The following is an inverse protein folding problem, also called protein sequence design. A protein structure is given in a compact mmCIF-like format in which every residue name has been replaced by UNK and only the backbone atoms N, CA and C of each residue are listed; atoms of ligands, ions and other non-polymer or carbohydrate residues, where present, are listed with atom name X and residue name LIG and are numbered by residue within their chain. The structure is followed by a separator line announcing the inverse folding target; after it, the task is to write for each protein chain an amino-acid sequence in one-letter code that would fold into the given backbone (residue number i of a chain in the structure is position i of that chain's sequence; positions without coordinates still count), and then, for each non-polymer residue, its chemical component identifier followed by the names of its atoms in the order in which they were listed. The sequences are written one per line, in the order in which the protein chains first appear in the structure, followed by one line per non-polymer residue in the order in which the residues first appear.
data_IF_562431766609
#
_entry.id   IF_562431766609
#
_cell.length_a   1.000
_cell.length_b   1.000
_cell.length_c   1.000
_cell.angle_alpha   90.00
_cell.angle_beta   90.00
_cell.angle_gamma   90.00
#
_symmetry.space_group_name_H-M   'P 1'
#
loop_
_entity.id
_entity.type
_entity.pdbx_description
1 polymer ?
#
# COMPACT_ATOMS: atom_id res chain seq x y z
N UNK A 1 -1.52 -22.87 -4.66
CA UNK A 1 0.09 -22.86 -4.61
C UNK A 1 0.68 -21.64 -4.16
N UNK A 2 0.31 -20.57 -3.37
CA UNK A 2 0.19 -19.55 -2.64
C UNK A 2 0.75 -20.21 -0.96
N UNK A 3 0.97 -21.25 0.04
CA UNK A 3 0.87 -21.58 1.23
C UNK A 3 2.35 -22.03 1.23
N UNK A 4 3.07 -22.79 0.33
CA UNK A 4 4.33 -22.82 0.73
C UNK A 4 5.52 -21.95 -0.07
N UNK A 5 4.99 -21.11 -0.90
CA UNK A 5 5.50 -19.61 -1.02
C UNK A 5 5.70 -18.99 0.48
N UNK A 6 4.70 -19.11 1.40
CA UNK A 6 4.48 -17.96 2.40
C UNK A 6 5.20 -19.25 3.44
N UNK A 7 4.92 -20.42 3.66
CA UNK A 7 5.94 -21.62 4.71
C UNK A 7 7.44 -21.08 4.32
N UNK A 8 7.96 -21.33 2.90
CA UNK A 8 9.68 -20.82 2.67
C UNK A 8 10.09 -19.24 3.03
N UNK A 9 9.06 -18.57 2.80
CA UNK A 9 9.41 -17.12 3.13
C UNK A 9 9.81 -17.19 4.76
N UNK A 10 8.86 -17.48 5.45
CA UNK A 10 8.39 -17.49 6.75
C UNK A 10 9.99 -18.22 7.33
N UNK A 11 10.26 -19.57 6.91
CA UNK A 11 10.78 -20.52 7.33
C UNK A 11 13.37 -20.03 6.91
N UNK A 12 13.03 -19.15 5.95
CA UNK A 12 14.33 -18.33 5.96
C UNK A 12 14.57 -17.01 6.25
N UNK A 13 13.73 -16.18 6.57
CA UNK A 13 14.02 -14.67 7.20
C UNK A 13 13.79 -14.41 8.36
N UNK A 14 13.56 -15.54 9.32
CA UNK A 14 12.84 -15.34 10.78
C UNK A 14 11.98 -14.13 11.05
N UNK A 15 11.63 -13.24 12.47
CA UNK A 15 11.29 -12.13 12.49
C UNK A 15 11.88 -11.18 12.01
N UNK A 16 11.97 -9.97 11.16
CA UNK A 16 12.79 -8.98 11.32
C UNK A 16 13.16 -7.81 12.66
N UNK A 17 14.37 -7.77 12.17
CA UNK A 17 14.75 -6.57 13.34
C UNK A 17 14.11 -5.17 13.40
N UNK A 18 13.73 -4.97 12.15
CA UNK A 18 13.48 -3.61 11.63
C UNK A 18 12.18 -3.04 10.57
N UNK A 19 11.38 -2.56 11.00
CA UNK A 19 10.34 -2.20 9.34
C UNK A 19 10.68 -0.82 8.83
N UNK A 20 10.31 -0.75 7.67
CA UNK A 20 10.40 0.20 6.54
C UNK A 20 9.58 0.35 5.77
N UNK A 21 8.99 1.08 5.45
CA UNK A 21 8.22 1.29 4.52
C UNK A 21 8.44 2.62 3.66
N UNK A 22 8.07 2.55 2.02
CA UNK A 22 7.59 3.39 0.87
C UNK A 22 6.25 2.60 0.54
N UNK A 23 5.43 3.98 0.24
CA UNK A 23 4.02 4.45 -0.09
C UNK A 23 3.82 5.61 -0.84
N UNK A 24 3.40 5.03 -2.10
CA UNK A 24 2.67 5.91 -3.19
C UNK A 24 1.34 6.42 -3.11
N UNK A 25 1.17 7.41 -3.45
CA UNK A 25 -0.28 8.17 -3.23
C UNK A 25 -0.30 8.98 -4.69
N UNK A 26 -1.11 8.07 -5.69
CA UNK A 26 -1.41 8.86 -7.21
C UNK A 26 -1.93 9.95 -7.10
N UNK A 27 -1.87 11.09 -7.65
CA UNK A 27 -2.63 12.34 -7.64
C UNK A 27 -3.53 12.13 -8.53
N UNK A 28 -4.49 13.09 -8.65
CA UNK A 28 -5.83 13.10 -10.18
C UNK A 28 -6.89 13.56 -9.43
N UNK A 29 -7.66 13.65 -10.30
CA UNK A 29 -9.27 13.97 -9.85
C UNK A 29 -9.87 12.54 -10.12
N UNK A 30 -9.35 11.21 -10.71
CA UNK A 30 -10.28 10.37 -10.37
C UNK A 30 -9.71 9.20 -8.91
N UNK A 31 -8.87 10.29 -8.03
CA UNK A 31 -8.11 9.60 -6.85
C UNK A 31 -8.94 9.89 -5.43
N UNK A 32 -8.64 9.25 -4.34
CA UNK A 32 -8.94 9.81 -3.30
C UNK A 32 -8.91 11.53 -2.90
N UNK A 33 -9.54 12.20 -2.16
CA UNK A 33 -9.40 13.34 -1.66
C UNK A 33 -8.07 14.04 -1.36
N UNK A 34 -7.55 14.79 -1.66
CA UNK A 34 -6.54 15.08 -0.86
C UNK A 34 -6.37 15.43 0.87
N UNK A 35 -7.40 15.55 1.46
CA UNK A 35 -7.86 14.83 2.72
C UNK A 35 -7.74 13.25 3.23
N UNK A 36 -8.27 13.10 2.44
CA UNK A 36 -7.87 11.41 2.57
C UNK A 36 -6.75 11.01 2.37
N UNK A 37 -5.91 10.96 1.77
CA UNK A 37 -4.43 10.95 1.19
C UNK A 37 -3.87 11.56 2.39
N UNK A 38 -3.79 12.77 2.85
CA UNK A 38 -3.42 13.51 4.02
C UNK A 38 -3.28 12.49 5.68
N UNK A 39 -4.91 12.00 5.66
CA UNK A 39 -5.06 11.10 6.90
C UNK A 39 -4.27 10.11 6.55
N UNK A 40 -4.60 8.90 5.75
CA UNK A 40 -3.27 8.03 5.78
C UNK A 40 -1.72 8.53 5.61
N UNK A 41 -1.34 9.72 5.42
CA UNK A 41 0.13 9.77 6.09
C UNK A 41 0.75 9.91 7.10
N UNK A 42 -0.93 10.73 7.96
CA UNK A 42 -0.47 10.88 9.62
C UNK A 42 -0.72 9.40 10.27
N UNK A 43 -1.19 8.73 9.30
CA UNK A 43 -1.95 7.44 10.04
C UNK A 43 0.03 6.65 10.22
N UNK A 44 0.49 6.99 8.90
CA UNK A 44 1.92 6.53 8.44
C UNK A 44 3.11 6.78 9.83
N UNK A 45 2.43 8.16 9.62
CA UNK A 45 3.79 9.46 10.57
C UNK A 45 3.78 8.51 11.98
N UNK A 46 2.36 8.57 12.89
CA UNK A 46 2.15 8.11 13.99
C UNK A 46 3.01 6.69 14.33
N UNK A 47 2.31 5.83 12.91
CA UNK A 47 2.78 4.31 13.10
C UNK A 47 4.47 4.21 13.12
N UNK A 48 5.30 5.45 12.20
CA UNK A 48 6.98 5.25 12.12
C UNK A 48 7.40 6.01 12.84
N UNK A 49 6.37 6.28 14.21
CA UNK A 49 7.18 7.69 15.06
C UNK A 49 7.41 9.06 14.59
N UNK A 50 6.61 9.48 13.79
CA UNK A 50 7.45 11.18 13.30
C UNK A 50 8.39 10.65 11.67
N UNK A 51 8.91 9.63 11.60
CA UNK A 51 10.22 9.15 11.02
C UNK A 51 10.03 9.13 9.60
N UNK A 52 9.57 9.87 8.74
CA UNK A 52 9.10 9.70 7.53
C UNK A 52 9.39 11.01 6.66
N UNK A 53 9.49 10.63 5.30
CA UNK A 53 9.97 11.97 4.50
C UNK A 53 8.93 11.64 3.20
N UNK A 54 8.31 12.80 2.57
CA UNK A 54 7.47 13.52 1.87
C UNK A 54 7.71 14.07 0.89
N UNK A 55 7.87 13.02 -0.48
CA UNK A 55 8.56 13.53 -1.87
C UNK A 55 7.67 13.51 -2.80
N UNK A 56 7.40 14.78 -3.29
CA UNK A 56 6.86 15.55 -4.42
C UNK A 56 7.17 14.14 -5.60
N UNK A 57 6.75 13.54 -6.62
CA UNK A 57 6.24 12.81 -7.53
C UNK A 57 5.78 13.59 -9.12
N UNK A 58 5.91 13.60 -9.91
CA UNK A 58 5.19 13.77 -11.63
C UNK A 58 3.92 13.67 -11.36
N UNK A 59 3.04 12.32 -10.82
CA UNK A 59 1.97 12.43 -10.48
C UNK A 59 1.10 12.16 -9.34
N UNK A 60 1.81 12.89 -8.48
CA UNK A 60 1.41 12.34 -6.74
C UNK A 60 2.15 12.73 -5.76
N UNK A 61 2.52 12.32 -4.64
CA UNK A 61 3.53 12.09 -3.61
C UNK A 61 4.02 10.80 -3.02
N UNK A 62 5.14 10.70 -2.91
CA UNK A 62 5.40 9.14 -1.74
C UNK A 62 6.07 9.62 -0.43
N UNK A 63 5.77 8.22 0.39
CA UNK A 63 6.15 8.48 1.63
C UNK A 63 7.26 7.57 1.69
N UNK A 64 8.43 8.25 2.20
CA UNK A 64 9.24 7.23 2.83
C UNK A 64 9.62 7.12 4.52
N UNK A 65 9.48 5.91 5.01
CA UNK A 65 10.03 5.83 6.09
C UNK A 65 11.35 5.29 6.80
N UNK A 66 11.90 5.95 7.94
CA UNK A 66 13.01 5.38 8.38
C UNK A 66 12.70 4.04 9.10
N UNK A 67 13.68 3.46 9.03
CA UNK A 67 13.58 2.36 10.31
C UNK A 67 13.28 2.07 11.68
N UNK A 68 11.82 1.11 11.45
CA UNK A 68 11.99 1.35 13.08
C UNK A 68 12.19 -0.24 13.50
N UNK A 69 12.07 -0.15 15.22
CA UNK A 69 12.91 -1.74 15.77
C UNK A 69 11.54 -2.26 15.36
N UNK A 70 11.53 -3.34 15.61
CA UNK A 70 10.60 -5.15 15.62
C UNK A 70 9.65 -4.76 16.92
N UNK A 71 10.20 -4.16 18.37
CA UNK A 71 9.30 -4.28 19.32
C UNK A 71 8.85 -3.15 19.37
N UNK A 72 8.48 -1.92 18.44
CA UNK A 72 8.02 -0.88 18.54
C UNK A 72 7.09 -0.48 17.19
N UNK A 73 6.92 -1.65 16.44
CA UNK A 73 6.30 -1.19 14.91
C UNK A 73 4.93 -2.41 15.47
N UNK A 74 4.05 -1.75 15.21
CA UNK A 74 2.47 -2.53 15.08
C UNK A 74 2.35 -2.90 13.45
N UNK A 75 2.58 -4.52 13.07
CA UNK A 75 2.35 -4.86 12.32
C UNK A 75 1.34 -4.84 11.69
N UNK A 76 -0.14 -5.02 12.56
CA UNK A 76 -1.67 -5.39 12.67
C UNK A 76 -1.73 -3.72 12.04
N UNK A 77 -1.74 -3.01 12.73
CA UNK A 77 -2.52 -1.55 12.32
C UNK A 77 -1.87 -1.14 11.09
N UNK A 78 -0.05 -1.27 10.62
CA UNK A 78 0.24 -1.27 9.50
C UNK A 78 -0.67 -1.89 8.29
N UNK A 79 -1.12 -3.24 8.38
CA UNK A 79 -1.74 -3.63 7.36
C UNK A 79 -3.47 -2.98 7.41
N UNK A 80 -3.79 -2.61 8.71
CA UNK A 80 -4.65 -1.71 8.69
C UNK A 80 -5.01 -0.57 7.93
N UNK A 81 -3.63 0.13 7.62
CA UNK A 81 -3.54 1.34 6.75
C UNK A 81 -3.31 1.34 5.81
N UNK A 82 -2.56 -0.03 5.12
CA UNK A 82 -2.59 -0.65 4.12
C UNK A 82 -3.95 -0.96 3.18
N UNK A 83 -4.79 -1.03 3.92
CA UNK A 83 -5.70 -1.85 3.31
C UNK A 83 -7.34 -0.60 3.28
N UNK A 84 -6.76 0.51 4.42
CA UNK A 84 -8.06 1.75 3.95
C UNK A 84 -7.22 2.63 2.91
N UNK A 85 -5.87 2.28 2.63
CA UNK A 85 -5.45 2.98 1.39
C UNK A 85 -5.94 2.51 -0.21
N UNK A 86 -6.06 1.36 -0.01
CA UNK A 86 -6.78 -0.43 -1.35
C UNK A 86 -8.13 0.42 -1.21
N UNK A 87 -8.87 0.68 -0.32
CA UNK A 87 -10.29 0.84 -0.41
C UNK A 87 -10.30 2.78 -1.14
N UNK A 88 -9.64 3.32 -0.32
CA UNK A 88 -9.58 4.61 -1.05
C UNK A 88 -9.39 4.94 -2.52
N UNK A 89 -8.73 3.64 -3.38
CA UNK A 89 -8.43 3.98 -4.52
C UNK A 89 -8.99 2.83 -5.20
N UNK A 90 -9.90 2.03 -4.51
CA UNK A 90 -10.48 0.52 -5.20
C UNK A 90 -10.75 1.08 -6.37
N UNK A 91 -11.43 2.09 -6.91
CA UNK A 91 -11.99 2.10 -8.00
C UNK A 91 -11.39 2.45 -9.67
N UNK A 92 -10.24 2.74 -8.70
CA UNK A 92 -8.99 3.53 -9.85
C UNK A 92 -7.64 2.85 -10.16
N UNK A 93 -7.23 2.18 -9.01
CA UNK A 93 -6.29 1.62 -9.02
C UNK A 93 -6.34 -0.21 -7.86
N UNK A 94 -5.67 -0.71 -8.09
CA UNK A 94 -5.55 -1.51 -7.14
C UNK A 94 -3.58 -1.67 -6.69
N UNK A 95 -4.11 -1.91 -5.00
CA UNK A 95 -2.64 -1.96 -4.45
C UNK A 95 -1.67 -2.84 -4.96
N UNK A 96 -0.86 -2.57 -5.57
CA UNK A 96 0.63 -4.01 -5.40
C UNK A 96 1.33 -3.05 -4.14
N UNK A 97 1.50 -4.68 -3.02
CA UNK A 97 2.86 -4.64 -2.55
C UNK A 97 4.19 -5.81 -2.93
N UNK A 98 5.06 -5.03 -2.83
CA UNK A 98 5.86 -6.04 -2.27
C UNK A 98 7.04 -6.01 -1.37
N UNK A 99 7.45 -7.31 -0.84
CA UNK A 99 8.22 -6.94 0.37
C UNK A 99 9.59 -7.56 0.15
N UNK A 100 10.54 -6.45 0.58
CA UNK A 100 12.09 -7.04 0.61
C UNK A 100 12.89 -7.34 1.92
N UNK A 101 13.62 -8.16 1.93
CA UNK A 101 14.16 -8.47 3.22
C UNK A 101 15.62 -8.50 2.80
N UNK A 102 16.50 -8.23 3.53
CA UNK A 102 17.59 -7.08 3.57
C UNK A 102 18.10 -7.06 4.71
N UNK A 103 20.18 -7.52 4.68
CA UNK A 103 20.69 -7.26 6.05
C UNK A 103 20.79 -5.70 5.95
N UNK A 104 20.97 -5.03 7.00
CA UNK A 104 21.62 -3.88 6.82
C UNK A 104 22.03 -3.54 7.89
N UNK A 105 23.42 -3.30 8.32
CA UNK A 105 24.30 -2.68 9.55
C UNK A 105 23.82 -4.02 10.32
N UNK A 106 23.96 -5.34 10.10
CA UNK A 106 23.81 -6.38 11.06
C UNK A 106 23.03 -6.43 11.21
N UNK A 107 21.53 -5.75 10.50
CA UNK A 107 19.97 -6.27 11.68
C UNK A 107 19.08 -6.38 10.20
N UNK A 108 18.38 -7.70 10.07
CA UNK A 108 17.82 -7.81 9.44
C UNK A 108 16.29 -6.64 9.31
N UNK A 109 15.91 -6.24 7.95
CA UNK A 109 15.32 -5.11 7.75
C UNK A 109 14.36 -5.43 6.79
N UNK A 110 12.67 -5.64 7.18
CA UNK A 110 11.90 -5.43 5.85
C UNK A 110 11.51 -4.84 5.52
N UNK A 111 11.48 -4.04 4.32
CA UNK A 111 11.15 -3.08 3.39
C UNK A 111 9.83 -3.18 2.73
N UNK A 112 8.54 -2.71 2.98
CA UNK A 112 7.01 -2.60 2.54
C UNK A 112 7.46 -1.51 1.32
N UNK A 113 7.39 -2.52 -0.08
CA UNK A 113 6.96 -1.26 -0.94
C UNK A 113 5.22 -0.83 -1.43
N UNK A 114 4.91 -0.49 -1.43
CA UNK A 114 3.13 0.10 -1.49
C UNK A 114 2.69 0.95 -2.79
N UNK A 115 2.49 0.61 -3.68
CA UNK A 115 2.22 1.22 -4.95
C UNK A 115 0.60 1.03 -5.65
N UNK A 116 -0.13 1.97 -5.36
CA UNK A 116 -1.49 2.03 -6.00
C UNK A 116 -1.29 1.81 -7.66
N UNK A 117 -1.61 0.79 -8.47
CA UNK A 117 -1.08 0.65 -9.96
C UNK A 117 -2.51 0.78 -10.35
N UNK A 118 -2.93 1.45 -11.45
CA UNK A 118 -4.00 1.47 -12.48
C UNK A 118 -4.01 -0.22 -12.70
N UNK A 119 -5.14 -0.81 -12.82
CA UNK A 119 -5.01 -1.84 -13.52
C UNK A 119 -5.20 -2.21 -15.37
N UNK A 120 -4.69 -2.91 -16.22
CA UNK A 120 -4.49 -2.79 -17.67
C UNK A 120 -5.37 -3.18 -17.79
N UNK A 121 -6.67 -3.88 -17.38
CA UNK A 121 -8.32 -4.14 -18.12
C UNK A 121 -9.08 -3.56 -16.39
N UNK A 122 -10.11 -3.09 -17.10
CA UNK A 122 -11.37 -2.59 -16.37
C UNK A 122 -11.95 -3.69 -15.53
N UNK A 123 -12.05 -3.90 -14.65
CA UNK A 123 -12.66 -4.92 -13.65
C UNK A 123 -13.89 -4.00 -13.39
N UNK A 124 -15.48 -4.30 -14.38
CA UNK A 124 -16.59 -3.73 -14.01
C UNK A 124 -16.87 -3.05 -15.22
N UNK A 125 -17.49 -3.11 -16.60
CA UNK A 125 -18.26 -2.70 -17.63
C UNK A 125 -19.60 -3.46 -16.93
N UNK A 126 -20.35 -2.84 -16.26
CA UNK A 126 -21.92 -3.03 -15.98
C UNK A 126 -22.18 -3.31 -17.67
N UNK A 127 -22.65 -4.16 -17.82
CA UNK A 127 -23.38 -4.51 -18.92
C UNK A 127 -24.70 -3.34 -19.36
N UNK A 128 -24.74 -2.66 -19.90
CA UNK A 128 -25.85 -1.70 -20.34
C UNK A 128 -26.82 -2.46 -20.72
N UNK A 129 -28.17 -2.59 -19.93
CA UNK A 129 -29.41 -2.92 -20.27
C UNK A 129 -29.92 -2.19 -21.10
N UNK A 130 -30.26 -2.84 -22.61
CA UNK A 130 -30.56 -2.22 -23.56
C UNK A 130 -31.92 -2.62 -23.34
N UNK A 131 -32.30 -1.73 -22.12
CA UNK A 131 -34.30 -1.94 -22.60
C UNK A 131 -34.89 -1.32 -23.66
N UNK A 132 -34.65 -2.31 -24.96
CA UNK A 132 -35.57 -2.11 -26.23
C UNK A 132 -36.94 -1.76 -25.04
N UNK A 133 -37.61 -0.87 -24.90
CA UNK A 133 -39.05 -0.95 -25.23
C UNK A 133 -39.94 -0.86 -26.20
N UNK A 134 -40.73 -1.92 -26.02
CA UNK A 134 -41.81 -2.41 -27.09
C UNK A 134 -42.62 -1.09 -27.46
N UNK A 135 -42.31 -0.66 -29.08
CA UNK A 135 -43.20 0.51 -29.15
C UNK A 135 -44.06 -0.18 -30.22
N UNK A 136 -45.73 -0.58 -29.75
CA UNK A 136 -46.86 -0.30 -30.21
C UNK A 136 -46.82 -0.72 -31.64
#
# INVERSE_FOLDING_TARGET
MNWLRTIWRRRVTGRPDQYQAYVSFPGGTDGPSVGAVHDRIEDLEYLFEGRLDVVPQLRGIAVTTDRVPAADFDADAFDAILDRIEEAYADTHRLARLEKWRSIDGRVVRSSVVVPVRPLFRTGGTKAETEASPAE
#
